data_IF_598122696199
#
_entry.id   IF_598122696199
#
_cell.length_a   1.000
_cell.length_b   1.000
_cell.length_c   1.000
_cell.angle_alpha   90.00
_cell.angle_beta   90.00
_cell.angle_gamma   90.00
#
_symmetry.space_group_name_H-M   'P 1'
#
loop_
_entity.id
_entity.type
_entity.pdbx_description
1 polymer ?
#
# COMPACT_ATOMS: atom_id res chain seq x y z
N UNK A 1 -12.16 -0.63 13.53
CA UNK A 1 -11.98 -0.30 12.01
C UNK A 1 -10.45 0.28 11.84
N UNK A 2 -9.61 -0.31 10.98
CA UNK A 2 -7.80 0.78 11.23
C UNK A 2 -7.41 0.02 9.84
N UNK A 3 -7.40 0.77 8.89
CA UNK A 3 -7.10 0.86 7.37
C UNK A 3 -5.72 1.74 7.72
N UNK A 4 -5.80 2.45 8.53
CA UNK A 4 -4.34 3.06 9.06
C UNK A 4 -3.32 2.25 9.63
N UNK A 5 -3.57 0.85 9.69
CA UNK A 5 -2.89 0.11 10.51
C UNK A 5 -2.14 -1.43 9.74
N UNK A 6 -3.24 -1.49 8.25
CA UNK A 6 -3.33 -2.58 7.51
C UNK A 6 -2.32 -2.44 6.61
N UNK A 7 -1.26 -2.70 6.42
CA UNK A 7 -0.43 -3.12 5.22
C UNK A 7 -0.60 -2.78 3.69
N UNK A 8 -1.44 -3.28 3.43
CA UNK A 8 -2.40 -3.49 2.46
C UNK A 8 -2.96 -2.06 2.01
N UNK A 9 -3.58 -1.26 2.98
CA UNK A 9 -4.07 -0.04 2.67
C UNK A 9 -3.14 1.24 3.13
N UNK A 10 -2.20 1.42 3.44
CA UNK A 10 -1.15 2.12 4.71
C UNK A 10 -0.29 2.85 3.10
N UNK A 11 0.36 1.53 2.47
CA UNK A 11 1.26 1.12 1.72
C UNK A 11 1.08 0.79 0.02
N UNK A 12 0.79 -0.81 -0.08
CA UNK A 12 0.49 -1.22 -1.14
C UNK A 12 -0.62 -0.81 -2.10
N UNK A 13 -2.35 -0.21 -2.00
CA UNK A 13 -2.86 0.28 -2.31
C UNK A 13 -2.31 1.89 -2.69
N UNK A 14 -2.31 2.25 -1.81
CA UNK A 14 -1.63 4.12 -2.32
C UNK A 14 0.00 4.13 -3.05
N UNK A 15 0.58 3.24 -3.30
CA UNK A 15 1.86 2.88 -4.37
C UNK A 15 1.06 2.27 -5.76
N UNK A 16 0.33 1.26 -5.72
CA UNK A 16 -1.06 0.70 -7.14
C UNK A 16 -1.87 1.78 -7.30
N UNK A 17 -2.38 2.95 -6.91
CA UNK A 17 -3.11 3.37 -6.99
C UNK A 17 -2.26 4.64 -7.68
N UNK A 18 -0.67 5.25 -7.43
CA UNK A 18 -0.14 6.16 -7.95
C UNK A 18 0.31 5.63 -9.26
N UNK A 19 0.31 4.24 -9.39
CA UNK A 19 0.83 3.96 -10.86
C UNK A 19 0.09 3.54 -11.95
N UNK A 20 -1.27 3.20 -11.52
CA UNK A 20 -2.70 3.35 -11.96
C UNK A 20 -3.15 4.52 -12.83
N UNK A 21 -3.32 5.13 -11.34
CA UNK A 21 -3.76 6.72 -11.70
C UNK A 21 -4.11 7.61 -13.26
N UNK A 22 -4.55 7.90 -13.44
CA UNK A 22 -4.95 8.36 -14.55
C UNK A 22 -4.86 7.44 -15.85
N UNK A 23 -4.80 6.54 -15.43
CA UNK A 23 -4.73 5.27 -17.07
C UNK A 23 -6.20 4.76 -17.26
N UNK A 24 -6.22 4.62 -18.22
CA UNK A 24 -7.82 4.31 -19.13
C UNK A 24 -7.15 3.11 -19.39
N UNK A 25 -8.02 1.71 -19.50
CA UNK A 25 -7.75 0.58 -19.51
C UNK A 25 -9.67 0.27 -20.36
N UNK A 26 -9.07 -0.30 -21.65
CA UNK A 26 -10.35 -0.85 -22.48
C UNK A 26 -10.86 -2.09 -22.14
N UNK A 27 -10.22 -2.78 -21.24
CA UNK A 27 -10.96 -4.21 -20.58
C UNK A 27 -10.25 -4.66 -19.68
N UNK A 28 -10.66 -5.79 -18.80
CA UNK A 28 -10.12 -5.94 -17.38
C UNK A 28 -8.76 -6.70 -17.91
N UNK A 29 -8.33 -7.21 -18.94
CA UNK A 29 -6.98 -8.05 -19.18
C UNK A 29 -5.54 -7.18 -18.70
N UNK A 30 -5.82 -6.22 -19.39
CA UNK A 30 -4.94 -4.85 -19.37
C UNK A 30 -4.72 -4.27 -18.28
N UNK A 31 -6.15 -4.47 -17.16
CA UNK A 31 -5.61 -3.97 -15.76
C UNK A 31 -4.88 -4.91 -14.98
N UNK A 32 -5.07 -6.80 -15.80
CA UNK A 32 -4.49 -7.39 -15.09
C UNK A 32 -2.96 -7.19 -15.01
N UNK A 33 -2.51 -7.32 -16.54
CA UNK A 33 -1.53 -6.87 -16.83
C UNK A 33 -0.83 -5.86 -16.04
N UNK A 34 -1.19 -4.83 -16.00
CA UNK A 34 -0.54 -4.01 -15.39
C UNK A 34 -0.54 -3.80 -13.92
N UNK A 35 -1.49 -4.59 -13.07
CA UNK A 35 -1.26 -5.13 -12.05
C UNK A 35 -0.06 -5.97 -11.93
N UNK A 36 0.29 -7.12 -12.68
CA UNK A 36 1.28 -7.99 -12.73
C UNK A 36 2.43 -7.69 -12.71
N UNK A 37 2.51 -6.73 -13.67
CA UNK A 37 3.83 -5.84 -14.44
C UNK A 37 4.73 -5.02 -13.02
N UNK A 38 3.57 -4.63 -11.56
CA UNK A 38 3.44 -3.77 -11.06
C UNK A 38 4.44 -4.57 -9.80
N UNK A 39 3.74 -5.94 -9.65
CA UNK A 39 4.22 -6.14 -8.64
C UNK A 39 5.79 -7.31 -9.25
N UNK A 40 5.84 -7.36 -10.57
CA UNK A 40 7.31 -7.85 -11.46
C UNK A 40 8.51 -6.91 -10.85
N UNK A 41 7.78 -5.89 -11.24
CA UNK A 41 8.75 -4.46 -10.47
C UNK A 41 9.31 -4.37 -9.49
N UNK A 42 8.11 -4.91 -8.36
CA UNK A 42 9.23 -4.52 -6.68
C UNK A 42 9.64 -5.86 -6.81
N UNK A 43 10.58 -5.82 -5.78
CA UNK A 43 11.85 -6.23 -4.67
C UNK A 43 11.09 -6.65 -3.54
N UNK A 44 12.12 -7.89 -2.96
CA UNK A 44 11.71 -7.99 -1.55
C UNK A 44 12.09 -7.10 -0.45
N UNK A 45 12.80 -6.12 -0.75
CA UNK A 45 13.48 -4.83 0.02
C UNK A 45 11.88 -3.84 0.21
N UNK A 46 11.35 -4.02 -1.21
CA UNK A 46 10.28 -3.04 -1.19
C UNK A 46 9.23 -3.30 0.22
N UNK A 47 8.60 -4.79 -0.08
CA UNK A 47 8.02 -5.42 0.84
C UNK A 47 8.39 -5.45 2.40
N UNK A 48 9.81 -5.36 2.65
CA UNK A 48 10.79 -5.31 3.97
C UNK A 48 10.04 -3.70 4.27
N UNK A 49 10.68 -2.81 3.53
CA UNK A 49 10.13 -1.41 4.09
C UNK A 49 8.44 -1.31 4.15
N UNK A 50 7.39 -1.73 3.84
CA UNK A 50 6.41 -1.46 4.15
C UNK A 50 6.21 -2.25 5.71
N UNK A 51 6.84 -3.48 6.01
CA UNK A 51 6.34 -4.03 7.50
C UNK A 51 7.18 -3.14 8.38
N UNK A 52 8.65 -2.96 7.89
CA UNK A 52 8.84 -2.07 8.71
C UNK A 52 8.17 -0.37 8.75
N UNK A 53 7.81 -0.14 8.29
CA UNK A 53 6.93 1.12 8.38
C UNK A 53 5.30 0.91 8.77
N UNK A 54 4.99 -0.14 9.23
CA UNK A 54 3.93 -0.52 9.63
C UNK A 54 4.03 -1.01 11.30
N UNK A 55 5.21 -1.35 11.59
CA UNK A 55 5.82 -1.19 13.16
C UNK A 55 5.58 -0.07 13.50
N UNK A 56 6.41 1.03 13.17
CA UNK A 56 6.52 2.60 13.02
C UNK A 56 5.04 3.24 13.61
N UNK A 57 4.42 2.45 12.66
CA UNK A 57 2.67 3.17 12.81
C UNK A 57 2.18 2.56 13.80
N UNK A 58 2.62 1.11 13.98
CA UNK A 58 1.45 0.33 15.28
C UNK A 58 2.11 1.48 16.92
N UNK A 59 3.69 2.01 16.67
CA UNK A 59 4.17 2.46 17.72
C UNK A 59 3.31 3.97 18.02
N UNK A 60 2.60 4.84 16.37
CA UNK A 60 2.41 6.11 16.98
C UNK A 60 0.63 5.86 17.57
N UNK A 61 0.16 4.44 16.84
CA UNK A 61 -1.16 4.29 17.54
C UNK A 61 -1.51 4.12 18.53
N UNK A 62 -0.39 3.47 19.56
CA UNK A 62 -0.23 3.05 21.09
C UNK A 62 -0.36 4.53 21.74
N UNK A 63 0.92 5.33 21.26
CA UNK A 63 0.96 6.86 21.58
C UNK A 63 -0.75 7.91 21.47
N UNK A 64 -1.44 7.19 20.75
CA UNK A 64 -2.18 7.97 20.52
C UNK A 64 -3.63 7.37 21.10
N UNK A 65 -3.37 6.44 21.96
CA UNK A 65 -4.26 6.15 22.77
C UNK A 65 -5.40 5.08 21.72
N UNK A 66 -4.84 4.54 20.75
CA UNK A 66 -5.59 4.00 19.58
C UNK A 66 -6.80 4.64 18.97
N UNK A 67 -6.08 6.01 19.02
CA UNK A 67 -6.71 7.33 17.94
C UNK A 67 -5.71 6.78 16.43
N UNK A 68 -6.22 7.25 15.55
CA UNK A 68 -6.08 7.23 14.16
C UNK A 68 -4.90 7.70 13.74
N UNK A 69 -4.04 7.07 12.70
CA UNK A 69 -2.35 7.54 12.58
C UNK A 69 -2.57 8.23 11.13
N UNK A 70 -2.37 9.36 11.45
CA UNK A 70 -2.66 10.17 10.36
C UNK A 70 -1.66 9.77 8.97
N UNK A 71 -1.78 10.04 7.83
CA UNK A 71 -1.05 9.39 6.38
C UNK A 71 0.37 10.48 6.75
#
# INVERSE_FOLDING_TARGET
YSPDLAPSDCFLFPNLKKRLGGKRFANNEEVEFAVDGYFEELDDSHYKQDIETIEHRWEKCIELKGDYVEK
#
